data_IF_956840025340
#
_entry.id   IF_956840025340
#
_cell.length_a   1.000
_cell.length_b   1.000
_cell.length_c   1.000
_cell.angle_alpha   90.00
_cell.angle_beta   90.00
_cell.angle_gamma   90.00
#
_symmetry.space_group_name_H-M   'P 1'
#
loop_
_entity.id
_entity.type
_entity.pdbx_description
1 polymer ?
#
# COMPACT_ATOMS: atom_id res chain seq x y z
N UNK A 1 -3.80 19.87 -24.47
CA UNK A 1 -2.64 18.94 -23.70
C UNK A 1 -1.02 19.54 -23.56
N UNK A 2 -0.80 20.28 -22.18
CA UNK A 2 0.37 20.45 -22.01
C UNK A 2 1.20 19.09 -21.98
N UNK A 3 2.17 18.35 -22.73
CA UNK A 3 2.63 17.20 -22.80
C UNK A 3 3.96 18.14 -21.32
N UNK A 4 4.32 17.35 -20.48
CA UNK A 4 5.49 17.98 -19.52
C UNK A 4 6.28 18.02 -20.42
N UNK A 5 7.54 18.99 -20.53
CA UNK A 5 8.37 19.49 -21.23
C UNK A 5 9.69 18.03 -20.68
N UNK A 6 9.69 17.56 -19.54
CA UNK A 6 10.47 16.65 -18.78
C UNK A 6 9.80 15.67 -18.47
N UNK A 7 10.01 14.33 -19.28
CA UNK A 7 8.89 12.98 -19.24
C UNK A 7 10.10 11.49 -19.04
N UNK A 8 9.11 10.89 -19.10
CA UNK A 8 10.18 9.21 -19.58
C UNK A 8 10.24 9.22 -20.62
N UNK A 9 11.41 8.31 -21.09
CA UNK A 9 11.11 7.77 -22.52
C UNK A 9 10.10 7.08 -22.97
N UNK A 10 9.66 7.16 -23.79
CA UNK A 10 8.67 6.07 -24.00
C UNK A 10 8.80 4.58 -24.16
N UNK A 11 8.30 3.59 -23.92
CA UNK A 11 8.70 2.29 -24.34
C UNK A 11 9.11 2.17 -25.63
N UNK A 12 10.16 1.27 -26.08
CA UNK A 12 10.44 0.61 -26.86
C UNK A 12 11.30 -0.51 -27.12
N UNK A 13 11.11 -1.73 -27.57
CA UNK A 13 11.95 -2.87 -26.99
C UNK A 13 13.04 -2.37 -27.56
N UNK A 14 14.42 -2.72 -26.68
CA UNK A 14 15.35 -2.09 -26.47
C UNK A 14 15.91 -0.99 -25.98
N UNK A 15 14.72 -0.10 -25.73
CA UNK A 15 15.04 1.25 -24.88
C UNK A 15 15.68 1.10 -23.46
N UNK A 16 15.36 0.25 -22.82
CA UNK A 16 15.77 -0.19 -21.02
C UNK A 16 17.06 -0.21 -21.11
N UNK A 17 17.80 0.42 -20.36
CA UNK A 17 19.13 0.39 -20.57
C UNK A 17 19.71 -0.22 -18.84
N UNK A 18 21.00 -0.43 -18.80
CA UNK A 18 21.34 -1.21 -17.36
C UNK A 18 21.41 0.29 -15.94
N UNK A 19 20.44 -0.47 -15.30
CA UNK A 19 20.35 0.87 -14.27
C UNK A 19 22.00 0.73 -13.18
N UNK A 20 21.90 2.53 -12.99
CA UNK A 20 23.37 2.81 -12.51
C UNK A 20 23.85 2.28 -11.37
N UNK A 21 22.72 2.20 -10.67
CA UNK A 21 22.78 1.99 -8.94
C UNK A 21 23.15 -0.09 -8.93
N UNK A 22 21.82 -0.87 -9.38
CA UNK A 22 21.97 -2.17 -9.52
C UNK A 22 22.63 -2.99 -10.70
N UNK A 23 23.03 -2.19 -11.45
CA UNK A 23 24.03 -2.88 -12.83
C UNK A 23 22.67 -4.16 -13.92
N UNK A 24 21.90 -3.97 -12.74
CA UNK A 24 20.52 -5.22 -13.75
C UNK A 24 20.27 -4.40 -15.03
N UNK A 25 20.47 -4.68 -16.51
CA UNK A 25 20.35 -4.79 -17.54
C UNK A 25 18.75 -4.41 -17.96
N UNK A 26 18.20 -3.69 -19.04
CA UNK A 26 16.82 -3.38 -19.52
C UNK A 26 16.24 -3.50 -18.13
N UNK A 27 16.30 -2.62 -17.46
CA UNK A 27 15.27 -1.97 -15.91
C UNK A 27 15.71 -0.62 -15.91
N UNK A 28 16.05 -0.13 -16.51
CA UNK A 28 16.18 2.05 -16.82
C UNK A 28 15.60 2.62 -17.76
N UNK A 29 14.55 3.19 -17.15
CA UNK A 29 14.26 4.41 -17.94
C UNK A 29 14.64 5.78 -17.77
N UNK A 30 15.12 6.24 -18.71
CA UNK A 30 15.74 7.46 -18.87
C UNK A 30 14.67 9.04 -18.97
N UNK A 31 14.74 10.35 -18.29
CA UNK A 31 14.14 11.44 -18.42
C UNK A 31 14.69 12.03 -20.05
N UNK A 32 13.40 12.76 -20.86
CA UNK A 32 13.86 13.35 -22.15
C UNK A 32 13.18 14.46 -22.01
N UNK A 33 14.18 15.55 -22.58
CA UNK A 33 13.62 16.76 -22.87
C UNK A 33 12.90 16.91 -23.86
N UNK A 34 11.61 17.14 -24.18
CA UNK A 34 10.82 17.19 -25.67
C UNK A 34 11.27 18.43 -26.36
N UNK A 35 11.65 19.08 -25.71
CA UNK A 35 12.56 20.35 -26.22
C UNK A 35 13.31 20.23 -27.34
N UNK A 36 14.23 19.47 -26.92
CA UNK A 36 15.53 19.04 -26.81
C UNK A 36 16.61 19.97 -26.54
N UNK A 37 16.56 20.60 -25.88
CA UNK A 37 17.18 21.97 -25.45
C UNK A 37 18.05 21.10 -24.17
N UNK A 38 17.73 20.15 -23.65
CA UNK A 38 18.79 19.49 -22.22
C UNK A 38 18.85 18.02 -22.77
N UNK A 39 20.07 17.78 -22.68
CA UNK A 39 20.01 16.17 -23.09
C UNK A 39 20.62 15.77 -21.33
N UNK A 40 19.73 14.90 -20.78
CA UNK A 40 20.15 14.69 -19.45
C UNK A 40 21.25 13.34 -19.57
N UNK A 41 22.13 13.07 -18.65
CA UNK A 41 23.04 12.22 -18.64
C UNK A 41 22.46 10.98 -18.16
N UNK A 42 22.95 10.18 -18.44
CA UNK A 42 22.92 8.50 -18.68
C UNK A 42 22.50 7.72 -17.30
N UNK A 43 22.64 8.66 -16.14
CA UNK A 43 21.32 7.94 -15.09
C UNK A 43 20.38 8.89 -14.34
N UNK A 44 20.16 9.63 -15.22
CA UNK A 44 18.73 10.50 -14.83
C UNK A 44 17.71 9.86 -15.41
N UNK A 45 16.78 9.19 -14.26
CA UNK A 45 15.69 8.00 -14.75
C UNK A 45 15.34 7.29 -13.46
N UNK A 46 14.28 5.94 -13.65
CA UNK A 46 14.17 5.21 -12.84
C UNK A 46 14.45 4.26 -13.35
N UNK A 47 14.88 3.65 -12.45
CA UNK A 47 14.72 1.50 -12.35
C UNK A 47 13.48 0.83 -11.53
N UNK A 48 12.68 0.21 -12.89
CA UNK A 48 11.86 -0.70 -12.60
C UNK A 48 12.03 -2.24 -11.30
N UNK A 49 13.14 -1.15 -11.01
CA UNK A 49 12.80 -2.73 -9.52
C UNK A 49 12.93 -1.88 -8.61
N UNK A 50 12.02 -0.80 -7.76
CA UNK A 50 11.67 0.38 -7.31
C UNK A 50 11.63 -0.66 -5.84
N UNK A 51 11.47 -1.73 -5.70
CA UNK A 51 11.54 -2.46 -4.27
C UNK A 51 12.73 -3.34 -3.49
N UNK A 52 13.71 -3.48 -4.69
CA UNK A 52 15.00 -4.04 -4.63
C UNK A 52 16.07 -2.94 -4.85
N UNK A 53 15.96 -1.96 -5.78
CA UNK A 53 17.05 -1.26 -5.80
C UNK A 53 16.38 0.53 -5.84
N UNK A 54 15.16 1.01 -6.05
CA UNK A 54 14.49 1.92 -5.43
C UNK A 54 15.66 3.22 -6.54
N UNK A 55 16.35 2.94 -7.08
CA UNK A 55 16.90 4.36 -7.45
C UNK A 55 16.03 4.97 -8.98
N UNK A 56 15.73 6.23 -7.61
CA UNK A 56 14.96 7.51 -9.33
C UNK A 56 15.64 8.70 -8.69
N UNK A 57 16.25 9.07 -10.25
CA UNK A 57 16.99 10.16 -10.10
C UNK A 57 16.23 11.20 -11.14
N UNK A 58 15.83 12.17 -10.16
CA UNK A 58 14.53 12.97 -11.27
C UNK A 58 14.70 14.45 -11.79
N UNK A 59 14.82 14.68 -13.09
CA UNK A 59 14.82 16.29 -13.40
C UNK A 59 14.96 17.46 -12.14
N UNK A 60 14.43 17.54 -11.04
CA UNK A 60 14.35 18.34 -10.20
C UNK A 60 15.47 18.10 -9.59
N UNK A 61 15.73 16.87 -9.14
CA UNK A 61 17.12 16.30 -8.88
C UNK A 61 18.21 16.83 -9.16
N UNK A 62 18.25 16.75 -10.65
CA UNK A 62 19.73 16.84 -11.25
C UNK A 62 19.65 18.86 -11.63
N UNK A 63 18.41 19.18 -11.48
CA UNK A 63 18.86 20.83 -11.84
C UNK A 63 19.36 21.46 -10.64
N UNK A 64 18.78 20.54 -9.52
CA UNK A 64 18.94 21.28 -7.39
C UNK A 64 20.66 20.61 -7.75
N UNK A 65 21.43 19.69 -8.04
CA UNK A 65 22.70 19.26 -8.24
C UNK A 65 23.54 20.02 -9.12
N UNK A 66 23.32 20.56 -10.30
CA UNK A 66 23.48 21.18 -11.19
C UNK A 66 23.04 22.56 -11.88
N UNK A 67 22.65 23.79 -10.97
CA UNK A 67 22.58 24.85 -10.73
C UNK A 67 23.09 25.68 -11.95
N UNK A 68 24.34 25.94 -12.37
CA UNK A 68 24.88 25.98 -13.63
C UNK A 68 23.72 26.03 -14.90
N UNK A 69 23.50 24.67 -14.99
CA UNK A 69 21.99 24.13 -16.17
C UNK A 69 20.87 24.58 -16.01
N UNK A 70 20.43 25.12 -14.74
CA UNK A 70 18.99 25.65 -14.79
C UNK A 70 19.12 27.13 -15.01
N UNK A 71 20.58 27.79 -14.65
CA UNK A 71 21.01 29.30 -14.94
C UNK A 71 20.83 29.37 -16.29
N UNK A 72 21.54 28.77 -17.27
CA UNK A 72 21.79 29.20 -18.67
C UNK A 72 19.88 28.99 -18.94
N UNK A 73 19.37 28.14 -19.00
CA UNK A 73 18.42 27.86 -19.06
C UNK A 73 16.82 28.95 -19.38
N UNK A 74 17.27 29.80 -18.04
CA UNK A 74 16.44 30.58 -17.54
C UNK A 74 16.84 32.05 -18.43
N UNK A 75 18.36 31.95 -19.17
CA UNK A 75 18.81 32.92 -19.23
C UNK A 75 18.45 33.12 -21.29
N UNK A 76 18.44 31.70 -21.59
CA UNK A 76 17.57 32.03 -23.27
C UNK A 76 16.29 32.05 -23.03
N UNK A 77 15.97 31.68 -22.34
CA UNK A 77 13.80 31.95 -21.99
C UNK A 77 14.37 33.52 -21.97
N UNK A 78 15.01 34.19 -21.21
CA UNK A 78 15.30 35.76 -21.20
C UNK A 78 15.56 36.59 -22.33
N UNK A 79 16.27 35.81 -23.23
CA UNK A 79 17.37 36.25 -24.45
C UNK A 79 16.29 35.89 -25.46
N UNK A 80 14.78 35.20 -25.45
CA UNK A 80 14.02 35.36 -26.68
C UNK A 80 12.99 35.80 -26.39
N UNK A 81 13.08 37.10 -25.74
CA UNK A 81 12.26 37.67 -25.80
C UNK A 81 12.36 39.50 -25.87
N UNK A 82 11.66 39.76 -27.35
CA UNK A 82 12.05 41.18 -27.57
C UNK A 82 11.37 42.31 -25.98
N UNK A 83 12.16 43.16 -25.78
CA UNK A 83 11.47 44.13 -25.22
C UNK A 83 10.84 45.45 -25.24
N UNK A 84 9.66 44.75 -24.45
CA UNK A 84 8.40 45.10 -24.41
C UNK A 84 7.99 45.80 -22.49
N UNK A 85 7.92 46.89 -22.56
CA UNK A 85 7.90 48.16 -21.30
C UNK A 85 8.36 47.17 -19.92
N UNK A 86 8.40 47.85 -19.01
CA UNK A 86 8.95 47.04 -17.88
C UNK A 86 7.62 47.01 -17.05
N UNK A 87 7.06 46.14 -16.99
CA UNK A 87 5.58 45.83 -15.63
C UNK A 87 6.46 45.72 -14.70
N UNK A 88 5.97 45.83 -13.59
CA UNK A 88 6.35 45.72 -11.93
C UNK A 88 6.71 44.31 -11.62
N UNK A 89 7.63 43.82 -10.73
CA UNK A 89 8.02 42.67 -10.41
C UNK A 89 6.67 42.03 -9.58
N UNK A 90 6.09 40.80 -10.48
CA UNK A 90 5.15 40.57 -9.73
C UNK A 90 5.93 39.35 -8.70
N UNK A 91 5.40 39.71 -7.22
CA UNK A 91 5.28 38.87 -6.37
C UNK A 91 5.69 37.38 -6.50
N UNK A 92 6.48 36.57 -6.38
CA UNK A 92 6.21 35.38 -6.47
C UNK A 92 5.24 34.93 -5.85
N UNK A 93 4.27 34.51 -7.28
CA UNK A 93 2.91 33.94 -6.09
C UNK A 93 3.22 32.54 -5.71
N UNK A 94 3.36 32.09 -4.50
CA UNK A 94 2.87 31.05 -3.62
C UNK A 94 2.92 30.03 -5.20
N UNK A 95 4.01 29.09 -4.80
CA UNK A 95 3.92 28.03 -6.59
C UNK A 95 2.26 26.89 -5.48
N UNK A 96 1.11 26.86 -5.89
CA UNK A 96 -0.52 26.68 -5.23
C UNK A 96 0.16 25.20 -5.55
N UNK A 97 -0.18 24.23 -4.24
CA UNK A 97 0.43 22.99 -4.19
C UNK A 97 -0.68 22.12 -5.42
N UNK A 98 -0.37 21.38 -6.17
CA UNK A 98 -1.21 20.88 -7.36
C UNK A 98 -2.28 20.23 -6.74
N UNK A 99 -2.97 20.46 -7.04
CA UNK A 99 -4.25 20.23 -6.80
C UNK A 99 -5.25 19.12 -7.07
N UNK A 100 -5.08 18.26 -5.60
CA UNK A 100 -5.32 16.53 -5.77
C UNK A 100 -6.67 16.58 -6.50
N UNK A 101 -6.84 15.25 -6.92
CA UNK A 101 -7.57 14.89 -7.76
C UNK A 101 -8.82 14.04 -7.09
N UNK A 102 -9.79 14.13 -6.93
CA UNK A 102 -10.95 13.00 -6.50
C UNK A 102 -11.40 11.93 -7.64
N UNK A 103 -12.38 10.86 -7.06
CA UNK A 103 -13.07 9.64 -8.10
C UNK A 103 -14.49 10.03 -7.34
N UNK A 104 -15.44 10.46 -8.60
CA UNK A 104 -16.78 10.54 -7.86
C UNK A 104 -17.51 9.13 -6.91
N UNK A 105 -17.97 9.60 -5.42
CA UNK A 105 -18.40 8.85 -4.55
C UNK A 105 -19.34 7.78 -5.34
N UNK A 106 -20.35 8.09 -6.26
CA UNK A 106 -21.30 7.05 -6.71
C UNK A 106 -20.76 5.77 -7.50
N UNK A 107 -19.02 5.77 -7.66
CA UNK A 107 -18.63 4.78 -8.10
C UNK A 107 -18.28 3.77 -7.31
N UNK A 108 -18.06 4.22 -5.54
CA UNK A 108 -17.67 3.04 -5.10
C UNK A 108 -19.39 2.62 -4.51
N UNK A 109 -20.35 2.79 -4.51
CA UNK A 109 -21.72 2.64 -4.39
C UNK A 109 -22.04 1.84 -5.67
N UNK A 110 -21.55 2.09 -6.54
CA UNK A 110 -22.22 1.09 -7.78
C UNK A 110 -21.28 -0.08 -7.76
N UNK A 111 -20.07 -0.24 -7.02
CA UNK A 111 -19.10 -1.32 -7.31
C UNK A 111 -19.57 -2.25 -5.66
N UNK A 112 -20.45 -1.48 -4.89
CA UNK A 112 -20.81 -2.60 -3.67
C UNK A 112 -21.84 -3.76 -4.33
N UNK A 113 -21.93 -4.42 -5.42
CA UNK A 113 -23.27 -5.10 -5.61
C UNK A 113 -21.97 -6.17 -7.18
N UNK A 114 -22.87 -7.13 -7.29
CA UNK A 114 -22.22 -8.25 -7.93
C UNK A 114 -21.27 -9.11 -7.11
N UNK A 115 -21.25 -9.07 -6.13
CA UNK A 115 -20.38 -9.99 -5.60
C UNK A 115 -20.93 -11.69 -5.39
N UNK A 116 -21.21 -11.73 -6.32
CA UNK A 116 -21.38 -13.35 -6.81
C UNK A 116 -20.36 -13.79 -7.91
N UNK A 117 -19.75 -13.03 -8.40
CA UNK A 117 -18.96 -13.01 -9.38
C UNK A 117 -16.83 -12.69 -8.53
N UNK A 118 -17.34 -11.80 -7.41
CA UNK A 118 -15.83 -11.07 -6.80
C UNK A 118 -15.04 -12.34 -5.92
N UNK A 119 -14.04 -12.80 -6.73
CA UNK A 119 -13.36 -13.92 -6.03
C UNK A 119 -12.96 -14.33 -4.71
N UNK A 120 -12.42 -12.57 -4.14
CA UNK A 120 -12.14 -12.55 -2.82
C UNK A 120 -13.61 -12.63 -1.48
N UNK A 121 -14.48 -11.73 -2.25
CA UNK A 121 -15.56 -12.14 -1.76
C UNK A 121 -16.17 -13.53 -1.44
N UNK A 122 -16.13 -14.91 -2.19
CA UNK A 122 -16.44 -15.65 -2.57
C UNK A 122 -15.36 -16.49 -1.05
N UNK A 123 -14.51 -16.28 -1.50
CA UNK A 123 -13.07 -16.74 -0.03
C UNK A 123 -13.33 -16.18 1.02
N UNK A 124 -13.97 -15.08 1.33
CA UNK A 124 -14.27 -14.62 2.78
C UNK A 124 -15.77 -15.07 3.05
N UNK A 125 -16.28 -15.19 2.54
CA UNK A 125 -17.25 -15.70 2.55
C UNK A 125 -17.66 -17.55 3.14
N UNK A 126 -16.23 -18.30 2.82
CA UNK A 126 -16.00 -19.34 3.68
C UNK A 126 -15.11 -19.50 4.68
N UNK A 127 -14.33 -17.94 5.25
CA UNK A 127 -13.85 -17.88 6.03
C UNK A 127 -15.06 -17.62 7.88
N UNK A 128 -15.41 -16.46 6.98
CA UNK A 128 -15.98 -15.36 8.05
C UNK A 128 -17.39 -15.51 7.98
N UNK A 129 -17.78 -16.66 6.81
CA UNK A 129 -19.15 -16.38 6.76
C UNK A 129 -20.38 -15.50 6.03
N UNK A 130 -21.20 -15.42 5.36
CA UNK A 130 -22.08 -14.40 4.46
C UNK A 130 -22.24 -13.15 5.24
N UNK A 131 -22.48 -13.54 6.11
CA UNK A 131 -23.44 -11.91 7.18
C UNK A 131 -21.94 -11.19 7.28
N UNK A 132 -21.05 -11.82 8.23
CA UNK A 132 -20.34 -11.59 8.46
C UNK A 132 -18.96 -10.31 7.40
N UNK A 133 -19.33 -11.02 5.93
CA UNK A 133 -18.74 -10.60 4.67
C UNK A 133 -19.35 -9.81 4.09
N UNK A 134 -20.57 -9.85 4.66
CA UNK A 134 -21.23 -8.18 3.81
C UNK A 134 -21.26 -7.31 4.89
N UNK A 135 -21.01 -7.45 6.19
CA UNK A 135 -20.77 -6.39 7.06
C UNK A 135 -19.16 -5.71 6.55
N UNK A 136 -18.32 -6.44 6.75
CA UNK A 136 -16.96 -6.01 6.57
C UNK A 136 -16.58 -5.62 5.39
N UNK A 137 -16.78 -6.14 3.72
CA UNK A 137 -17.14 -5.58 2.60
C UNK A 137 -18.13 -3.89 2.73
N UNK A 138 -19.52 -3.74 2.88
CA UNK A 138 -19.62 -2.56 3.66
C UNK A 138 -18.98 -1.57 4.44
N UNK A 139 -18.51 -1.76 5.25
CA UNK A 139 -17.85 -1.47 6.10
C UNK A 139 -16.32 -0.41 5.63
N UNK A 140 -15.52 -1.52 5.06
CA UNK A 140 -14.50 -1.14 4.91
C UNK A 140 -14.72 -0.96 2.89
N UNK A 141 -15.63 -0.65 2.66
CA UNK A 141 -16.35 -0.18 1.28
C UNK A 141 -15.04 -1.00 0.34
N UNK A 142 -15.54 -2.19 0.16
CA UNK A 142 -14.74 -3.40 -0.38
C UNK A 142 -15.65 -3.66 -2.00
N UNK A 143 -15.41 -2.87 -3.16
CA UNK A 143 -15.90 -3.17 -4.34
C UNK A 143 -16.24 -4.23 -5.30
N UNK A 144 -16.58 -4.41 -6.20
CA UNK A 144 -16.56 -5.70 -7.32
C UNK A 144 -16.34 -5.11 -8.66
N UNK A 145 -14.99 -5.23 -9.44
CA UNK A 145 -14.54 -4.70 -10.70
C UNK A 145 -15.28 -5.73 -11.75
N UNK A 146 -15.61 -5.75 -12.87
CA UNK A 146 -15.67 -6.32 -13.77
C UNK A 146 -14.11 -7.14 -15.13
N UNK A 147 -13.30 -6.44 -14.38
CA UNK A 147 -11.89 -7.03 -14.56
C UNK A 147 -11.49 -8.22 -14.15
N UNK A 148 -10.90 -8.63 -14.68
CA UNK A 148 -10.55 -10.12 -14.30
C UNK A 148 -11.32 -11.41 -13.59
N UNK A 149 -12.85 -11.01 -14.48
CA UNK A 149 -13.93 -11.50 -13.87
C UNK A 149 -14.54 -11.62 -12.36
N UNK A 150 -14.14 -10.34 -11.54
CA UNK A 150 -14.88 -10.51 -10.88
C UNK A 150 -14.07 -9.01 -9.58
N UNK A 151 -12.70 -9.25 -10.01
CA UNK A 151 -11.26 -8.64 -9.06
C UNK A 151 -12.32 -7.51 -8.18
N UNK A 152 -11.71 -7.46 -6.62
CA UNK A 152 -12.07 -6.65 -5.71
C UNK A 152 -11.49 -5.15 -5.54
N UNK A 153 -12.02 -4.28 -5.45
CA UNK A 153 -11.84 -2.63 -5.31
C UNK A 153 -11.55 -2.14 -4.08
N UNK A 154 -10.26 -1.98 -3.73
CA UNK A 154 -10.04 -1.49 -2.35
C UNK A 154 -10.03 -0.04 -2.73
N UNK A 155 -11.59 0.74 -2.49
CA UNK A 155 -11.28 2.39 -2.31
C UNK A 155 -10.27 2.72 -1.34
N UNK A 156 -10.05 3.84 -1.67
CA UNK A 156 -9.10 4.45 -0.71
C UNK A 156 -9.98 5.91 -0.58
N UNK A 157 -10.85 6.13 0.83
CA UNK A 157 -11.65 7.50 1.05
C UNK A 157 -11.05 7.72 2.19
N UNK A 158 -10.54 9.48 2.03
CA UNK A 158 -10.16 9.44 3.60
C UNK A 158 -10.96 10.22 4.41
N UNK A 159 -10.18 10.48 5.90
CA UNK A 159 -11.57 10.96 6.87
C UNK A 159 -12.45 12.08 6.44
N UNK A 160 -12.30 12.63 5.04
CA UNK A 160 -13.86 13.52 5.00
C UNK A 160 -14.54 13.11 4.26
N UNK A 161 -14.55 11.74 3.72
CA UNK A 161 -15.14 11.23 2.64
C UNK A 161 -15.02 10.96 0.85
N UNK A 162 -13.81 11.87 0.72
CA UNK A 162 -13.67 11.94 -0.79
C UNK A 162 -12.60 10.80 -0.84
N UNK A 163 -12.88 10.00 -2.23
CA UNK A 163 -12.49 8.75 -2.78
C UNK A 163 -10.84 9.28 -3.62
N UNK A 164 -10.11 8.59 -2.72
CA UNK A 164 -8.95 9.11 -3.31
C UNK A 164 -8.28 8.65 -4.49
N UNK A 165 -8.84 7.06 -4.75
CA UNK A 165 -8.16 6.14 -5.40
C UNK A 165 -8.88 4.71 -4.96
N UNK A 166 -8.93 3.96 -5.84
CA UNK A 166 -9.49 2.48 -6.10
C UNK A 166 -9.01 1.87 -6.73
N UNK A 167 -7.82 0.74 -5.77
CA UNK A 167 -6.97 -0.20 -6.38
C UNK A 167 -7.76 -1.39 -6.73
N UNK A 168 -8.05 -2.14 -8.04
CA UNK A 168 -8.59 -3.09 -8.52
C UNK A 168 -7.43 -4.01 -7.88
N UNK A 169 -7.67 -5.21 -7.12
CA UNK A 169 -6.56 -6.40 -7.55
C UNK A 169 -7.94 -7.95 -7.89
N UNK A 170 -7.13 -8.69 -8.51
CA UNK A 170 -6.85 -10.06 -8.77
C UNK A 170 -6.89 -11.16 -7.47
N UNK A 171 -7.92 -11.62 -7.48
CA UNK A 171 -7.73 -13.09 -6.37
C UNK A 171 -8.02 -14.53 -6.63
N UNK A 172 -7.63 -15.35 -6.14
CA UNK A 172 -7.99 -16.83 -6.40
C UNK A 172 -9.30 -16.68 -5.18
N UNK A 173 -10.24 -17.63 -5.75
CA UNK A 173 -11.62 -17.94 -4.77
C UNK A 173 -11.42 -18.88 -4.02
N UNK A 174 -10.39 -19.97 -4.18
CA UNK A 174 -10.44 -20.79 -3.15
C UNK A 174 -9.30 -20.68 -2.13
N UNK A 175 -8.40 -19.74 -2.61
CA UNK A 175 -6.72 -19.58 -1.73
C UNK A 175 -6.97 -18.66 -1.09
N UNK A 176 -7.90 -17.40 -1.34
CA UNK A 176 -7.80 -16.07 -1.04
C UNK A 176 -6.47 -15.24 -1.54
N UNK A 177 -5.53 -16.02 -2.06
CA UNK A 177 -3.94 -15.42 -2.47
C UNK A 177 -4.21 -14.20 -4.18
N UNK A 178 -3.59 -13.44 -3.57
CA UNK A 178 -3.30 -12.26 -4.99
C UNK A 178 -2.84 -13.36 -6.09
N UNK A 179 -3.60 -13.00 -7.50
CA UNK A 179 -2.97 -13.18 -8.90
C UNK A 179 -2.04 -12.64 -9.29
N UNK A 180 -1.10 -13.36 -9.43
CA UNK A 180 0.78 -12.49 -9.65
C UNK A 180 1.18 -13.03 -10.93
N UNK A 181 0.16 -14.55 -11.23
CA UNK A 181 1.29 -14.85 -12.48
C UNK A 181 -0.49 -15.66 -13.35
N UNK A 182 -0.42 -15.34 -14.77
CA UNK A 182 1.10 -15.05 -15.48
C UNK A 182 1.32 -13.68 -15.71
N UNK A 183 0.71 -12.89 -14.77
CA UNK A 183 1.22 -11.44 -14.66
C UNK A 183 0.48 -10.86 -13.53
N UNK A 184 0.81 -9.93 -13.14
CA UNK A 184 0.38 -8.95 -11.64
C UNK A 184 -1.01 -8.15 -12.11
N UNK A 185 -2.25 -8.85 -11.49
CA UNK A 185 -3.83 -8.65 -11.60
C UNK A 185 -3.23 -7.20 -10.39
N UNK A 186 -3.32 -6.25 -10.46
CA UNK A 186 -2.73 -4.73 -10.06
C UNK A 186 -3.27 -3.89 -11.04
N UNK A 187 -4.35 -2.81 -10.65
CA UNK A 187 -4.45 -1.75 -11.67
C UNK A 187 -5.21 -0.84 -10.25
N UNK A 188 -5.38 0.32 -11.36
CA UNK A 188 -6.37 1.69 -10.52
C UNK A 188 -7.58 2.17 -11.39
N UNK A 189 -8.26 2.29 -10.79
CA UNK A 189 -9.92 2.86 -11.13
C UNK A 189 -9.83 3.73 -12.15
N UNK A 190 -8.79 4.68 -11.77
CA UNK A 190 -8.78 6.02 -12.64
C UNK A 190 -7.99 5.68 -14.04
N UNK A 191 -7.37 5.08 -14.07
CA UNK A 191 -6.25 4.36 -15.12
C UNK A 191 -7.23 3.62 -15.99
N UNK A 192 -8.11 2.63 -15.55
CA UNK A 192 -9.06 2.12 -16.34
C UNK A 192 -10.16 2.48 -16.92
N UNK A 193 -11.18 3.73 -15.99
CA UNK A 193 -11.78 4.70 -16.48
C UNK A 193 -11.06 5.50 -17.35
N UNK A 194 -10.08 5.67 -17.29
CA UNK A 194 -8.83 7.07 -18.73
C UNK A 194 -9.46 8.27 -17.75
N UNK A 195 -9.50 8.55 -16.27
CA UNK A 195 -9.98 9.83 -16.13
C UNK A 195 -8.73 10.58 -16.51
N UNK A 196 -8.70 12.14 -17.24
CA UNK A 196 -7.59 12.39 -17.67
C UNK A 196 -6.76 13.59 -16.42
N UNK A 197 -5.79 13.91 -16.61
CA UNK A 197 -5.09 14.41 -15.70
C UNK A 197 -5.22 13.97 -14.40
N UNK A 198 -5.57 12.90 -14.16
CA UNK A 198 -5.99 12.77 -12.37
C UNK A 198 -4.77 12.41 -11.87
N UNK A 199 -4.29 13.31 -10.81
CA UNK A 199 -3.41 13.69 -9.51
C UNK A 199 -3.45 12.65 -8.46
N UNK A 200 -3.41 11.76 -8.75
CA UNK A 200 -3.39 10.50 -7.21
C UNK A 200 -2.52 11.03 -6.20
N UNK A 201 -3.74 11.13 -4.94
CA UNK A 201 -3.01 11.24 -3.69
C UNK A 201 -3.56 9.66 -2.78
N UNK A 202 -2.39 9.05 -2.40
CA UNK A 202 -3.38 7.61 -1.48
C UNK A 202 -3.38 8.14 -0.36
N UNK A 203 -4.24 7.47 0.54
CA UNK A 203 -4.42 7.94 2.02
C UNK A 203 -4.65 5.98 2.50
N UNK A 204 -4.99 6.10 3.61
CA UNK A 204 -4.71 4.69 4.37
C UNK A 204 -6.28 4.17 4.14
N UNK A 205 -6.19 2.91 3.42
CA UNK A 205 -7.42 1.75 3.32
C UNK A 205 -7.87 1.88 4.62
N UNK A 206 -9.08 2.15 5.11
CA UNK A 206 -10.09 1.92 5.60
C UNK A 206 -9.94 3.53 6.55
N UNK A 207 -9.34 4.86 5.95
CA UNK A 207 -9.00 5.84 6.86
C UNK A 207 -10.80 6.56 6.88
N UNK A 208 -11.41 6.21 5.89
CA UNK A 208 -12.83 7.24 6.33
C UNK A 208 -13.48 6.19 7.97
N UNK A 209 -13.13 5.36 8.40
CA UNK A 209 -13.77 4.46 9.56
C UNK A 209 -13.16 5.54 10.54
N UNK A 210 -11.99 6.64 10.33
CA UNK A 210 -11.75 7.21 11.70
C UNK A 210 -12.65 8.87 11.97
N UNK A 211 -13.53 8.33 10.47
CA UNK A 211 -14.25 10.05 10.81
C UNK A 211 -15.31 9.68 11.48
N UNK A 212 -15.85 8.58 12.42
CA UNK A 212 -16.52 8.49 13.31
C UNK A 212 -15.88 8.42 14.50
N UNK A 213 -16.53 9.43 15.00
CA UNK A 213 -16.35 10.39 16.44
C UNK A 213 -17.27 10.16 17.46
N UNK A 214 -17.73 8.68 16.87
CA UNK A 214 -18.85 8.21 18.11
C UNK A 214 -16.99 8.12 19.94
N UNK A 215 -17.74 8.10 20.69
CA UNK A 215 -16.71 7.31 21.93
C UNK A 215 -16.46 5.95 21.26
N UNK A 216 -17.30 5.13 21.42
CA UNK A 216 -16.97 3.47 20.78
C UNK A 216 -16.00 3.24 19.58
N UNK A 217 -15.58 4.09 18.87
CA UNK A 217 -14.75 4.04 17.64
C UNK A 217 -13.73 5.38 17.97
N UNK A 218 -13.70 6.33 18.75
CA UNK A 218 -13.05 7.33 19.30
C UNK A 218 -11.54 6.59 20.18
N UNK A 219 -12.25 5.82 21.19
CA UNK A 219 -11.42 5.08 22.11
C UNK A 219 -10.26 3.46 21.51
N UNK A 220 -11.34 3.26 20.26
CA UNK A 220 -10.57 2.01 20.07
C UNK A 220 -9.37 2.12 19.35
N UNK A 221 -7.81 1.58 19.66
CA UNK A 221 -6.61 1.48 18.80
C UNK A 221 -7.07 1.52 17.65
N UNK A 222 -5.24 2.47 16.96
CA UNK A 222 -5.49 1.89 15.61
C UNK A 222 -4.71 1.23 14.84
N UNK A 223 -4.67 -0.27 14.31
CA UNK A 223 -4.03 -1.32 13.67
C UNK A 223 -3.66 -1.27 12.43
N UNK A 224 -2.50 -1.00 12.48
CA UNK A 224 -1.60 -0.73 10.61
C UNK A 224 -1.09 -2.14 10.52
N UNK A 225 -1.34 -2.18 9.11
CA UNK A 225 -1.23 -3.43 8.31
C UNK A 225 -0.81 -2.98 6.85
N UNK A 226 0.21 -3.69 5.87
CA UNK A 226 0.82 -3.38 4.94
C UNK A 226 -0.75 -3.25 3.55
N UNK A 227 -1.40 -4.56 3.85
CA UNK A 227 -2.12 -5.16 2.94
C UNK A 227 -3.82 -4.71 3.32
N UNK A 228 -4.11 -5.05 2.05
CA UNK A 228 -5.86 -4.48 2.14
C UNK A 228 -6.71 -5.98 2.80
N UNK A 229 -6.72 -7.03 2.06
CA UNK A 229 -7.13 -7.96 2.03
C UNK A 229 -6.73 -8.74 4.36
N UNK A 230 -5.25 -8.37 4.39
CA UNK A 230 -5.10 -8.39 5.90
C UNK A 230 -5.74 -7.45 6.92
N UNK A 231 -6.17 -6.16 6.04
CA UNK A 231 -6.74 -5.15 7.17
C UNK A 231 -8.35 -6.10 7.50
N UNK A 232 -8.65 -6.57 6.27
CA UNK A 232 -9.83 -6.70 6.43
C UNK A 232 -10.27 -7.88 7.39
N UNK A 233 -9.40 -9.23 7.33
CA UNK A 233 -8.65 -10.44 7.89
C UNK A 233 -8.81 -9.76 9.25
N UNK A 234 -8.15 -9.23 9.82
CA UNK A 234 -7.93 -8.83 11.19
C UNK A 234 -9.14 -7.93 11.91
N UNK A 235 -9.81 -7.41 10.89
CA UNK A 235 -10.91 -6.54 11.55
C UNK A 235 -12.06 -7.78 11.75
N UNK A 236 -11.91 -8.87 11.18
CA UNK A 236 -13.33 -9.89 11.47
C UNK A 236 -12.74 -10.80 12.49
N UNK A 237 -11.44 -11.22 13.22
CA UNK A 237 -11.11 -11.76 13.81
C UNK A 237 -10.24 -10.95 15.24
N UNK A 238 -10.43 -9.48 15.09
CA UNK A 238 -9.89 -9.08 16.41
C UNK A 238 -10.73 -7.18 15.68
N UNK A 239 -11.71 -7.73 16.49
CA UNK A 239 -12.46 -5.95 16.14
C UNK A 239 -12.31 -4.76 17.17
N UNK A 240 -11.22 -5.15 18.15
CA UNK A 240 -11.26 -4.18 19.01
C UNK A 240 -10.07 -3.03 18.83
N UNK A 241 -9.60 -3.32 17.73
CA UNK A 241 -8.63 -2.18 16.66
C UNK A 241 -9.76 -1.77 15.32
N UNK A 242 -9.21 -0.64 15.19
CA UNK A 242 -9.73 0.11 13.67
C UNK A 242 -8.35 -0.36 12.94
N UNK A 243 -8.43 -1.01 11.73
CA UNK A 243 -7.55 -1.94 11.20
C UNK A 243 -7.39 -1.18 10.11
N UNK A 244 -6.53 -0.31 9.21
CA UNK A 244 -6.06 0.01 8.56
C UNK A 244 -4.89 -0.38 7.54
N UNK A 245 -4.59 -0.17 6.21
CA UNK A 245 -4.03 -0.63 5.59
C UNK A 245 -2.86 0.52 4.07
N UNK A 246 -1.71 0.11 4.58
CA UNK A 246 -1.14 1.41 3.71
C UNK A 246 -1.12 1.28 2.30
N UNK A 247 -1.31 -0.24 1.90
CA UNK A 247 -1.30 -0.36 0.49
C UNK A 247 -0.49 -1.35 -0.05
N UNK A 248 0.76 -1.85 0.87
CA UNK A 248 1.93 -2.46 0.47
C UNK A 248 2.91 -1.39 1.30
N UNK A 249 3.97 -2.29 1.71
CA UNK A 249 5.16 -1.89 2.48
C UNK A 249 5.76 -0.56 2.30
N UNK A 250 5.66 0.02 1.06
CA UNK A 250 5.84 1.24 1.08
C UNK A 250 4.80 2.16 0.56
N UNK A 251 3.22 1.45 0.75
CA UNK A 251 2.53 2.28 0.17
C UNK A 251 2.19 4.01 0.58
N UNK A 252 0.75 4.33 1.30
CA UNK A 252 0.71 5.50 1.66
C UNK A 252 1.68 5.63 3.28
N UNK A 253 2.65 4.77 3.76
CA UNK A 253 3.73 4.61 4.64
C UNK A 253 4.65 6.30 4.79
N UNK A 254 3.55 7.66 4.50
CA UNK A 254 4.72 8.94 5.07
C UNK A 254 4.06 10.03 5.72
N UNK A 255 4.77 10.88 5.77
CA UNK A 255 4.50 11.77 7.26
C UNK A 255 2.75 12.52 6.62
N UNK A 256 3.02 12.98 5.41
CA UNK A 256 1.72 13.72 4.69
C UNK A 256 0.46 12.66 5.31
N UNK A 257 0.49 11.36 5.23
CA UNK A 257 -0.49 10.84 5.03
C UNK A 257 -0.73 9.84 6.41
N UNK A 258 0.12 9.98 7.40
CA UNK A 258 -0.06 9.48 8.63
C UNK A 258 -0.56 10.60 9.36
N UNK A 259 -0.86 12.23 9.01
CA UNK A 259 -1.31 12.86 10.32
C UNK A 259 -2.70 12.91 10.56
N UNK A 260 -3.16 12.13 9.66
CA UNK A 260 -4.66 11.20 9.91
C UNK A 260 -4.64 10.48 11.36
N UNK A 261 -3.66 10.34 12.01
CA UNK A 261 -3.77 9.69 13.03
C UNK A 261 -3.25 10.28 14.22
N UNK A 262 -3.03 11.68 14.29
CA UNK A 262 -2.92 12.86 15.77
C UNK A 262 -3.61 12.52 16.78
N UNK A 263 -3.32 12.33 18.09
CA UNK A 263 -3.72 11.90 18.83
C UNK A 263 -4.36 10.34 19.34
N UNK A 264 -3.91 9.51 18.52
CA UNK A 264 -4.64 7.93 18.29
C UNK A 264 -3.46 7.56 19.17
N UNK A 265 -3.86 6.85 19.58
CA UNK A 265 -2.53 5.22 19.85
C UNK A 265 -2.91 4.38 18.56
N UNK A 266 -1.58 4.03 17.94
CA UNK A 266 -1.50 3.13 17.25
C UNK A 266 -0.63 1.67 17.50
N UNK A 267 -0.86 0.81 16.46
CA UNK A 267 -0.02 -0.42 16.85
C UNK A 267 0.49 -0.57 14.75
N UNK A 268 1.70 -0.72 15.05
CA UNK A 268 2.09 -1.43 13.63
C UNK A 268 1.80 -3.09 13.56
N UNK A 269 1.64 -3.75 12.75
CA UNK A 269 1.72 -4.94 12.38
C UNK A 269 2.31 -5.44 10.98
N UNK A 270 3.42 -5.19 10.91
CA UNK A 270 4.68 -5.45 9.96
C UNK A 270 4.42 -6.89 9.29
N UNK A 271 4.78 -7.08 8.25
CA UNK A 271 4.74 -8.48 7.67
C UNK A 271 6.92 -8.96 8.34
N UNK A 272 6.42 -10.00 8.38
CA UNK A 272 7.82 -10.70 9.05
C UNK A 272 9.10 -10.28 8.26
N UNK A 273 9.13 -9.78 6.81
CA UNK A 273 10.40 -9.08 6.22
C UNK A 273 10.12 -7.67 6.52
N UNK A 274 9.24 -7.00 6.85
CA UNK A 274 9.29 -5.23 7.27
C UNK A 274 9.30 -4.64 8.64
N UNK A 275 9.08 -6.03 9.40
CA UNK A 275 9.77 -5.53 10.57
C UNK A 275 10.51 -4.24 11.24
N UNK A 276 12.16 -4.40 10.16
CA UNK A 276 12.73 -3.08 10.72
C UNK A 276 12.67 -2.02 10.06
N UNK A 277 12.04 -2.22 9.23
CA UNK A 277 11.72 -1.13 8.31
C UNK A 277 10.34 -0.19 9.01
N UNK A 278 9.44 -0.59 9.34
CA UNK A 278 8.37 -0.20 9.85
C UNK A 278 8.91 0.15 11.68
N UNK A 279 9.49 -0.43 12.22
CA UNK A 279 10.04 0.46 13.13
C UNK A 279 11.22 1.88 13.49
N UNK A 280 11.62 1.83 12.12
CA UNK A 280 12.20 2.87 11.68
C UNK A 280 11.78 4.30 11.45
N UNK A 281 10.04 3.85 11.01
CA UNK A 281 9.08 4.73 10.48
C UNK A 281 8.64 5.03 12.17
N UNK A 282 8.61 4.03 13.50
CA UNK A 282 7.77 4.34 14.57
C UNK A 282 8.26 6.09 14.96
N UNK A 283 9.56 6.94 14.82
CA UNK A 283 9.74 8.25 15.66
C UNK A 283 8.94 9.67 14.44
N UNK A 284 8.42 9.11 13.61
CA UNK A 284 7.65 9.59 12.64
C UNK A 284 6.09 9.99 13.47
N UNK A 285 5.61 8.92 13.60
CA UNK A 285 4.36 8.40 14.08
C UNK A 285 4.26 9.08 15.33
N UNK A 286 5.61 9.13 16.34
CA UNK A 286 5.52 9.78 17.83
C UNK A 286 5.09 10.93 17.75
N UNK A 287 5.65 11.40 16.99
CA UNK A 287 5.94 12.95 16.98
C UNK A 287 4.37 13.68 16.78
N UNK A 288 3.37 12.75 16.62
CA UNK A 288 1.59 13.28 16.53
C UNK A 288 0.72 12.18 17.10
N UNK A 289 1.12 11.14 17.47
CA UNK A 289 0.22 9.90 17.84
C UNK A 289 0.94 10.03 19.30
N UNK A 290 -0.86 9.88 19.55
CA UNK A 290 -0.60 9.96 21.60
C UNK A 290 0.35 8.64 22.07
N UNK A 291 0.27 7.10 21.59
CA UNK A 291 0.97 6.27 21.54
C UNK A 291 1.24 5.38 19.92
N UNK A 292 2.58 5.40 20.00
CA UNK A 292 2.92 4.77 18.74
C UNK A 292 3.94 3.09 18.99
N UNK A 293 3.39 1.80 19.10
CA UNK A 293 3.93 1.17 18.77
C UNK A 293 4.45 0.34 17.48
N UNK A 294 5.59 -0.97 17.01
CA UNK A 294 5.62 -2.19 16.11
C UNK A 294 5.44 -3.34 16.80
N UNK A 295 4.28 -4.04 16.76
CA UNK A 295 4.27 -5.16 17.22
C UNK A 295 5.39 -6.02 17.40
N UNK A 296 6.14 -6.96 17.87
CA UNK A 296 6.90 -7.95 17.63
C UNK A 296 6.20 -9.56 17.38
N UNK A 297 4.67 -9.34 17.83
CA UNK A 297 4.28 -10.65 17.96
C UNK A 297 4.26 -11.74 17.17
N UNK A 298 4.60 -11.12 15.81
CA UNK A 298 4.70 -11.92 14.51
C UNK A 298 6.21 -12.75 14.55
N UNK A 299 7.17 -12.05 15.32
CA UNK A 299 8.47 -12.04 14.98
C UNK A 299 8.54 -13.25 16.24
N UNK A 300 7.60 -13.09 17.57
CA UNK A 300 8.22 -13.91 18.45
C UNK A 300 7.46 -15.61 18.00
N UNK A 301 6.08 -15.46 17.37
CA UNK A 301 4.98 -16.79 16.98
C UNK A 301 5.78 -17.20 16.00
N UNK A 302 6.70 -16.79 15.24
CA UNK A 302 6.65 -17.19 13.55
C UNK A 302 7.69 -18.67 13.60
N UNK A 303 8.04 -19.48 13.34
CA UNK A 303 9.13 -20.67 12.86
C UNK A 303 9.95 -19.98 11.76
N UNK A 304 10.84 -20.61 11.77
CA UNK A 304 11.95 -19.86 10.78
C UNK A 304 11.51 -20.18 8.96
N UNK A 305 10.46 -20.99 8.61
CA UNK A 305 10.39 -21.69 7.63
C UNK A 305 8.92 -19.93 7.43
N UNK A 306 8.11 -19.67 8.58
CA UNK A 306 7.32 -18.73 8.09
C UNK A 306 7.64 -17.22 8.04
N UNK A 307 9.01 -17.10 8.48
CA UNK A 307 9.65 -15.79 8.77
C UNK A 307 10.25 -15.42 7.01
N UNK A 308 10.99 -16.61 6.43
CA UNK A 308 11.36 -17.14 5.25
C UNK A 308 10.33 -16.72 4.29
N UNK A 309 9.28 -17.27 4.63
CA UNK A 309 7.88 -17.14 3.35
C UNK A 309 7.74 -15.57 3.68
N UNK A 310 7.60 -14.71 4.84
CA UNK A 310 7.34 -13.30 5.02
C UNK A 310 5.73 -13.20 5.71
N UNK A 311 5.60 -14.39 5.99
CA UNK A 311 4.05 -14.47 6.88
C UNK A 311 3.44 -12.84 7.12
N UNK A 312 2.65 -11.97 6.85
CA UNK A 312 1.53 -11.75 7.39
C UNK A 312 0.58 -11.54 8.58
N UNK A 313 -0.22 -10.92 9.93
CA UNK A 313 -0.96 -11.33 11.01
C UNK A 313 -2.20 -12.19 10.35
N UNK A 314 -2.51 -11.82 9.07
CA UNK A 314 -3.91 -12.30 8.17
C UNK A 314 -3.29 -13.98 8.18
N UNK A 315 -2.07 -14.13 7.47
CA UNK A 315 -1.68 -15.78 7.60
C UNK A 315 -1.89 -16.40 9.07
N UNK A 316 -1.12 -15.67 10.20
CA UNK A 316 -1.66 -16.26 11.58
C UNK A 316 -2.86 -16.54 11.89
N UNK A 317 -3.88 -15.57 11.77
CA UNK A 317 -5.10 -15.56 12.38
C UNK A 317 -6.18 -16.96 10.63
N UNK A 318 -5.26 -16.83 9.78
CA UNK A 318 -6.36 -18.26 9.08
C UNK A 318 -5.65 -19.70 9.10
N UNK A 319 -4.32 -19.68 9.78
CA UNK A 319 -3.92 -20.44 10.04
C UNK A 319 -4.88 -21.82 10.51
N UNK A 320 -5.83 -22.96 10.04
CA UNK A 320 -5.62 -23.95 11.06
C UNK A 320 -5.01 -24.43 12.34
N UNK A 321 -5.23 -24.36 13.23
CA UNK A 321 -4.20 -24.20 14.60
C UNK A 321 -3.70 -25.58 14.49
N UNK A 322 -2.11 -25.37 13.98
CA UNK A 322 -1.77 -26.57 14.14
C UNK A 322 -1.80 -27.72 15.29
N UNK A 323 -1.36 -29.10 14.73
CA UNK A 323 -1.55 -29.76 15.95
C UNK A 323 -0.67 -29.25 17.18
N UNK A 324 0.62 -28.83 17.05
CA UNK A 324 1.57 -28.38 18.36
C UNK A 324 0.66 -26.41 18.51
N UNK A 325 0.65 -25.84 17.56
CA UNK A 325 -0.44 -24.76 18.40
C UNK A 325 -1.19 -25.32 19.37
N UNK A 326 -2.61 -26.28 18.68
CA UNK A 326 -3.20 -26.41 19.79
C UNK A 326 -2.98 -27.09 21.04
N UNK A 327 -2.09 -27.90 20.86
CA UNK A 327 -1.19 -28.66 22.18
C UNK A 327 -0.82 -27.09 23.11
N UNK A 328 -0.39 -26.04 22.49
CA UNK A 328 -0.06 -25.28 23.42
C UNK A 328 -0.96 -24.32 24.07
N UNK A 329 -2.22 -24.31 23.35
CA UNK A 329 -2.89 -23.68 23.91
C UNK A 329 -3.43 -24.64 24.93
N UNK A 330 -3.55 -25.87 24.57
CA UNK A 330 -4.24 -26.83 25.68
C UNK A 330 -3.19 -26.31 26.89
N UNK A 331 -1.71 -26.85 26.71
CA UNK A 331 -0.90 -26.59 27.94
C UNK A 331 -1.06 -25.45 28.81
N UNK A 332 -1.63 -24.52 27.91
CA UNK A 332 -1.34 -23.29 29.05
C UNK A 332 -3.22 -22.92 29.46
N UNK A 333 -3.43 -23.42 29.00
CA UNK A 333 -5.15 -23.71 29.77
C UNK A 333 -4.89 -24.84 30.98
N UNK A 334 -4.00 -25.80 30.83
CA UNK A 334 -4.00 -26.95 31.63
C UNK A 334 -2.38 -26.95 32.11
N UNK A 335 -1.86 -26.09 32.50
CA UNK A 335 -0.40 -26.68 32.94
C UNK A 335 0.43 -27.91 32.90
N UNK A 336 -0.77 -28.93 33.58
CA UNK A 336 -0.36 -30.03 33.91
C UNK A 336 -0.34 -31.25 32.30
N UNK A 337 -0.47 -30.84 31.59
CA UNK A 337 -0.11 -31.83 30.28
C UNK A 337 1.07 -31.31 29.78
N UNK A 338 2.37 -29.86 30.22
CA UNK A 338 3.39 -30.29 30.06
C UNK A 338 4.13 -31.39 31.05
N UNK A 339 3.90 -31.54 32.30
CA UNK A 339 4.34 -32.40 33.01
C UNK A 339 3.98 -33.69 32.63
N UNK A 340 2.30 -34.06 31.60
CA UNK A 340 1.92 -35.41 31.49
C UNK A 340 3.17 -35.73 30.40
N UNK A 341 3.43 -34.63 28.91
CA UNK A 341 3.99 -34.97 27.84
C UNK A 341 5.59 -35.37 28.68
N UNK A 342 6.27 -34.61 29.26
CA UNK A 342 7.58 -34.79 29.61
C UNK A 342 7.85 -36.06 30.43
N UNK A 343 7.13 -36.46 31.53
CA UNK A 343 6.89 -37.60 32.26
C UNK A 343 7.01 -38.91 31.26
N UNK A 344 6.20 -38.78 30.29
CA UNK A 344 5.64 -40.39 28.94
C UNK A 344 6.42 -40.16 28.34
N UNK A 345 7.11 -38.81 27.89
CA UNK A 345 7.77 -38.77 26.58
C UNK A 345 6.77 -38.67 25.53
N UNK A 346 6.42 -38.03 25.09
CA UNK A 346 4.72 -38.08 24.32
C UNK A 346 5.50 -37.08 23.20
N UNK A 347 5.26 -37.57 21.95
CA UNK A 347 4.97 -36.70 20.87
C UNK A 347 4.11 -36.64 20.11
N UNK A 348 4.18 -35.88 19.11
CA UNK A 348 3.16 -34.90 18.87
C UNK A 348 3.25 -36.06 17.43
N UNK A 349 1.71 -37.04 17.00
CA UNK A 349 1.70 -37.18 15.46
C UNK A 349 1.11 -36.86 15.16
N UNK A 350 1.28 -36.53 13.47
CA UNK A 350 0.35 -35.99 12.53
C UNK A 350 -0.48 -36.97 12.21
N UNK A 351 -2.45 -36.72 12.88
CA UNK A 351 -3.28 -37.28 12.50
C UNK A 351 -3.14 -37.17 10.81
N UNK A 352 -3.11 -37.90 9.59
CA UNK A 352 -3.11 -37.54 8.80
C UNK A 352 -4.60 -38.02 8.41
N UNK A 353 -4.93 -36.79 8.02
CA UNK A 353 -6.91 -37.03 7.43
C UNK A 353 -7.18 -38.32 6.84
N UNK A 354 -8.16 -38.92 7.47
CA UNK A 354 -8.72 -40.13 6.94
C UNK A 354 -9.55 -39.48 5.69
N UNK A 355 -9.16 -40.07 4.54
CA UNK A 355 -10.03 -39.75 3.56
C UNK A 355 -11.41 -39.47 3.45
#
# INVERSE_FOLDING_TARGET
>A
MTEYRFHLQKYRPGSKTACPECGRKSCFTRYIDEAGEISFPDNVGICDHINSCGYHYTPKEYFRDNPAVKERLSEQERNSRTPTAARPAAKPVPEQEPRISFLPSDWVEQSMRRYDINPLYCYFTKVAGKEDTDRLFRLYRVGTSRMWNGAAVFWQTDRDGNVRAGKIMGYDAETGHRIKEPFNQVNWVHSVRKVPDFRMKQCLFGEHLLSDTSAAVSDKPVAIVESEKTALVAAHFIPDFVWLATGGMHGCFNSGAMQVLHGREVVLFPDLKATEEWRRRLPMLESFCRRATCSDLLEKIATGVQREAGLDIADFLLMEDTPQMILQQMIERHPVLRSLIDAFGLELVDAGRAE
#
